data_IF_556865877412
#
_entry.id   IF_556865877412
#
_cell.length_a   1.000
_cell.length_b   1.000
_cell.length_c   1.000
_cell.angle_alpha   90.00
_cell.angle_beta   90.00
_cell.angle_gamma   90.00
#
_symmetry.space_group_name_H-M   'P 1'
#
loop_
_entity.id
_entity.type
_entity.pdbx_description
1 polymer ?
#
# COMPACT_ATOMS: atom_id res chain seq x y z
N UNK A 1 -32.87 18.80 55.26
CA UNK A 1 -34.36 17.56 55.60
C UNK A 1 -35.51 18.05 54.90
N UNK A 2 -35.71 16.90 54.05
CA UNK A 2 -36.72 16.73 52.53
C UNK A 2 -37.92 16.83 53.36
N UNK A 3 -38.82 17.27 52.72
CA UNK A 3 -39.37 16.41 51.20
C UNK A 3 -40.34 17.54 50.20
N UNK A 4 -40.64 17.10 49.50
CA UNK A 4 -41.75 16.80 48.49
C UNK A 4 -41.56 16.70 47.05
N UNK A 5 -40.74 15.62 46.49
CA UNK A 5 -41.65 14.60 45.54
C UNK A 5 -42.63 15.18 44.50
N UNK A 6 -42.53 15.36 43.28
CA UNK A 6 -43.12 14.75 42.45
C UNK A 6 -42.57 14.15 41.21
N UNK A 7 -43.36 13.19 40.76
CA UNK A 7 -42.58 11.65 39.55
C UNK A 7 -43.05 12.27 38.35
N UNK A 8 -42.51 11.96 36.79
CA UNK A 8 -43.28 11.35 35.71
C UNK A 8 -42.19 11.62 34.72
N UNK A 9 -41.56 10.25 34.71
CA UNK A 9 -41.58 9.06 33.74
C UNK A 9 -41.12 9.52 31.75
N UNK A 10 -40.67 9.48 31.51
CA UNK A 10 -40.58 9.72 29.66
C UNK A 10 -41.31 8.23 28.92
N UNK A 11 -41.78 8.70 27.72
CA UNK A 11 -41.95 7.29 26.94
C UNK A 11 -41.17 7.53 25.49
N UNK A 12 -40.31 6.47 25.42
CA UNK A 12 -39.65 5.46 24.12
C UNK A 12 -40.86 4.58 24.37
N UNK A 13 -40.18 3.87 22.97
CA UNK A 13 -40.45 4.12 21.69
C UNK A 13 -42.29 3.47 20.71
N UNK A 14 -42.29 4.27 19.39
CA UNK A 14 -43.19 3.42 19.00
C UNK A 14 -42.49 2.37 17.70
N UNK A 15 -42.78 1.23 17.78
CA UNK A 15 -42.23 0.40 16.46
C UNK A 15 -43.95 0.75 15.99
N UNK A 16 -44.13 0.30 15.11
CA UNK A 16 -45.37 0.04 13.95
C UNK A 16 -44.65 -0.13 12.67
N UNK A 17 -45.46 -1.76 12.35
CA UNK A 17 -44.89 -2.17 11.26
C UNK A 17 -46.13 -1.66 10.06
N UNK A 18 -45.08 -2.06 8.56
CA UNK A 18 -46.08 -2.24 7.73
C UNK A 18 -44.92 -2.96 6.54
N UNK A 19 -45.97 -4.50 6.65
CA UNK A 19 -45.03 -5.08 5.27
C UNK A 19 -46.62 -4.95 4.70
N UNK A 20 -46.24 -4.91 3.01
CA UNK A 20 -47.65 -5.37 1.99
C UNK A 20 -46.24 -5.74 0.67
N UNK A 21 -46.29 -7.18 0.59
CA UNK A 21 -47.69 -7.85 0.03
C UNK A 21 -47.50 -8.15 -1.56
N UNK A 22 -47.17 -9.40 -2.07
CA UNK A 22 -47.08 -10.51 -2.99
C UNK A 22 -47.75 -9.66 -4.34
N UNK A 23 -47.39 -10.42 -5.07
CA UNK A 23 -47.98 -11.33 -6.83
C UNK A 23 -46.86 -10.52 -7.77
N UNK A 24 -46.08 -11.54 -8.20
CA UNK A 24 -46.65 -12.82 -9.17
C UNK A 24 -47.06 -12.72 -10.28
N UNK A 25 -46.00 -13.54 -10.91
CA UNK A 25 -46.25 -14.12 -12.57
C UNK A 25 -46.12 -12.47 -13.70
N UNK A 26 -45.69 -13.29 -15.07
CA UNK A 26 -45.05 -14.59 -15.54
C UNK A 26 -44.23 -14.67 -16.84
N UNK A 27 -43.38 -15.59 -17.18
CA UNK A 27 -42.55 -15.41 -18.56
C UNK A 27 -43.30 -15.82 -19.89
N UNK A 28 -42.90 -15.75 -20.91
CA UNK A 28 -42.72 -16.52 -21.69
C UNK A 28 -41.18 -17.16 -22.36
N UNK A 29 -41.55 -18.67 -22.39
CA UNK A 29 -40.90 -19.21 -23.58
C UNK A 29 -40.69 -19.47 -25.04
N UNK A 30 -39.72 -19.53 -25.30
CA UNK A 30 -39.55 -20.13 -26.75
C UNK A 30 -40.69 -20.33 -27.92
N UNK A 31 -40.28 -21.06 -29.28
CA UNK A 31 -38.97 -21.63 -29.92
C UNK A 31 -38.65 -20.77 -31.50
N UNK A 32 -37.60 -21.24 -32.35
CA UNK A 32 -37.78 -21.74 -33.28
C UNK A 32 -36.03 -21.75 -33.81
N UNK A 33 -35.63 -23.64 -33.83
CA UNK A 33 -35.40 -23.81 -35.11
C UNK A 33 -35.73 -23.93 -35.90
N UNK A 34 -35.48 -24.81 -37.13
CA UNK A 34 -34.24 -25.35 -37.44
C UNK A 34 -33.82 -24.99 -38.81
N UNK A 35 -32.37 -25.42 -39.87
CA UNK A 35 -32.38 -26.78 -40.05
C UNK A 35 -30.47 -26.47 -40.63
N UNK A 36 -30.30 -28.01 -40.65
CA UNK A 36 -29.02 -28.42 -41.17
C UNK A 36 -28.27 -28.51 -42.46
N UNK A 37 -27.24 -28.24 -42.41
CA UNK A 37 -26.34 -28.38 -43.86
C UNK A 37 -24.91 -29.15 -43.42
N UNK A 38 -24.86 -30.31 -43.85
CA UNK A 38 -23.65 -31.09 -43.73
C UNK A 38 -22.90 -30.74 -45.00
N UNK A 39 -22.00 -30.23 -44.86
CA UNK A 39 -20.72 -30.42 -45.53
C UNK A 39 -19.06 -30.45 -45.26
N UNK A 40 -18.32 -31.34 -46.25
CA UNK A 40 -16.97 -32.05 -45.19
C UNK A 40 -15.90 -31.18 -45.79
N UNK A 41 -14.79 -31.75 -44.94
CA UNK A 41 -13.74 -31.65 -45.72
C UNK A 41 -12.89 -30.01 -45.71
N UNK A 42 -11.44 -29.62 -45.02
CA UNK A 42 -10.16 -30.28 -44.72
C UNK A 42 -9.49 -29.79 -43.55
N UNK A 43 -8.54 -30.60 -43.50
CA UNK A 43 -7.76 -30.33 -42.37
C UNK A 43 -6.93 -29.61 -42.86
N UNK A 44 -5.81 -28.60 -42.43
CA UNK A 44 -4.78 -28.33 -41.97
C UNK A 44 -3.48 -28.88 -40.90
N UNK A 45 -2.80 -29.60 -41.09
CA UNK A 45 -2.20 -29.27 -39.70
C UNK A 45 -1.57 -27.99 -39.97
N UNK A 46 -1.05 -27.49 -38.81
CA UNK A 46 -0.33 -26.28 -38.61
C UNK A 46 -0.44 -26.41 -36.61
N UNK A 47 0.90 -25.81 -35.91
CA UNK A 47 1.31 -26.20 -34.78
C UNK A 47 1.02 -25.46 -33.36
N UNK A 48 1.34 -26.84 -32.55
CA UNK A 48 0.59 -26.53 -31.11
C UNK A 48 0.68 -24.79 -30.37
N UNK A 49 -0.02 -24.53 -29.35
CA UNK A 49 0.12 -23.12 -29.03
C UNK A 49 1.21 -23.12 -27.66
N UNK A 50 2.37 -22.47 -28.57
CA UNK A 50 3.62 -22.35 -27.60
C UNK A 50 3.50 -21.57 -26.17
N UNK A 51 3.94 -22.55 -25.06
CA UNK A 51 3.95 -21.11 -23.93
C UNK A 51 4.62 -19.68 -24.32
N UNK A 52 3.10 -18.65 -23.59
CA UNK A 52 4.13 -17.43 -23.09
C UNK A 52 5.51 -17.75 -22.63
N UNK A 53 6.46 -17.23 -23.07
CA UNK A 53 7.84 -16.61 -22.55
C UNK A 53 7.75 -15.53 -21.97
N UNK A 54 7.77 -15.39 -20.81
CA UNK A 54 7.38 -14.09 -19.84
C UNK A 54 9.19 -14.31 -19.63
N UNK A 55 9.93 -13.92 -20.45
CA UNK A 55 11.16 -13.17 -20.60
C UNK A 55 11.10 -11.09 -20.88
N UNK A 56 10.32 -10.39 -20.15
CA UNK A 56 9.98 -9.26 -20.40
C UNK A 56 9.55 -8.92 -18.50
N UNK A 57 10.50 -8.75 -17.60
CA UNK A 57 10.41 -8.28 -16.76
C UNK A 57 11.36 -7.74 -15.78
N UNK A 58 12.72 -8.20 -15.78
CA UNK A 58 13.76 -8.37 -15.38
C UNK A 58 14.52 -6.85 -15.93
N UNK A 59 14.63 -7.11 -17.08
CA UNK A 59 15.26 -5.31 -17.99
C UNK A 59 14.41 -4.22 -17.46
N UNK A 60 12.92 -4.45 -17.27
CA UNK A 60 11.85 -3.03 -16.98
C UNK A 60 12.71 -3.00 -15.46
N UNK A 61 12.95 -3.44 -14.82
CA UNK A 61 13.54 -3.44 -12.84
C UNK A 61 14.43 -2.87 -13.28
N UNK A 62 15.18 -3.57 -14.07
CA UNK A 62 16.80 -2.75 -13.63
C UNK A 62 16.89 -1.44 -14.12
N UNK A 63 15.61 -1.21 -15.54
CA UNK A 63 15.70 0.25 -16.18
C UNK A 63 14.87 1.14 -15.10
N UNK A 64 13.98 1.05 -14.30
CA UNK A 64 12.93 1.24 -13.39
C UNK A 64 14.01 1.90 -12.12
N UNK A 65 14.84 1.10 -11.80
CA UNK A 65 16.21 1.01 -10.66
C UNK A 65 16.97 2.22 -11.37
N UNK A 66 17.21 2.26 -12.16
CA UNK A 66 18.21 3.12 -13.17
C UNK A 66 17.83 4.73 -13.01
N UNK A 67 17.00 4.54 -13.54
CA UNK A 67 16.13 6.17 -13.70
C UNK A 67 15.55 6.79 -12.50
N UNK A 68 16.02 5.78 -11.44
CA UNK A 68 15.24 5.95 -10.03
C UNK A 68 16.88 6.87 -9.29
N UNK A 69 17.96 6.19 -9.78
CA UNK A 69 19.52 6.72 -9.35
C UNK A 69 19.14 8.13 -9.86
N UNK A 70 19.15 8.36 -11.23
CA UNK A 70 19.08 9.39 -12.14
C UNK A 70 18.42 10.96 -11.43
N UNK A 71 17.23 10.46 -11.20
CA UNK A 71 16.45 11.86 -10.75
C UNK A 71 16.64 11.88 -9.05
N UNK A 72 17.26 10.84 -8.47
CA UNK A 72 17.55 11.24 -7.58
C UNK A 72 19.07 12.07 -7.21
N UNK A 73 20.02 11.89 -8.01
CA UNK A 73 21.26 12.69 -8.33
C UNK A 73 20.86 14.32 -8.77
N UNK A 74 19.81 14.72 -9.20
CA UNK A 74 19.34 15.96 -9.59
C UNK A 74 18.88 16.45 -8.35
N UNK A 75 18.04 15.84 -7.50
CA UNK A 75 17.50 16.42 -6.25
C UNK A 75 18.17 16.83 -5.06
N UNK A 76 19.58 16.19 -4.93
CA UNK A 76 20.54 16.49 -4.10
C UNK A 76 22.06 17.36 -4.15
N UNK A 77 21.78 18.17 -5.47
CA UNK A 77 22.88 19.19 -5.25
C UNK A 77 23.25 20.18 -4.44
N UNK A 78 22.34 20.51 -3.71
CA UNK A 78 22.73 21.39 -2.55
C UNK A 78 22.32 21.11 -1.19
N UNK A 79 23.26 20.80 -0.55
CA UNK A 79 23.26 20.86 1.13
C UNK A 79 25.05 20.38 1.15
N UNK A 80 25.71 21.41 2.10
CA UNK A 80 27.06 21.45 2.88
C UNK A 80 27.22 20.27 3.37
N UNK A 81 28.36 19.56 3.32
CA UNK A 81 28.87 18.40 4.58
C UNK A 81 29.43 19.08 5.63
N UNK A 82 29.26 18.67 7.39
CA UNK A 82 29.99 19.43 8.02
C UNK A 82 28.90 19.31 9.55
N UNK A 83 29.00 17.81 9.92
CA UNK A 83 28.94 17.65 11.43
C UNK A 83 29.14 16.52 12.01
N UNK A 84 30.29 16.45 13.01
CA UNK A 84 30.67 15.51 13.78
C UNK A 84 29.93 14.02 14.11
N UNK A 85 30.59 12.74 14.29
CA UNK A 85 29.75 11.85 14.52
C UNK A 85 29.43 11.18 15.69
N UNK A 86 28.89 10.77 16.53
CA UNK A 86 28.28 10.14 17.35
C UNK A 86 28.42 9.08 17.44
N UNK A 87 29.49 7.96 17.65
CA UNK A 87 29.69 6.53 17.33
C UNK A 87 28.96 5.97 15.82
N UNK A 88 29.40 4.85 15.63
CA UNK A 88 28.81 4.20 14.20
C UNK A 88 27.71 3.95 14.56
N UNK A 89 26.48 4.65 13.95
CA UNK A 89 25.10 4.58 14.56
C UNK A 89 25.20 3.28 13.17
N UNK A 90 24.50 2.23 13.82
CA UNK A 90 24.39 1.25 12.96
C UNK A 90 23.13 1.24 11.96
N UNK A 91 22.90 0.66 10.91
CA UNK A 91 21.67 1.02 9.54
C UNK A 91 20.63 0.85 10.17
N UNK A 92 20.35 0.05 10.96
CA UNK A 92 19.09 -0.06 11.72
C UNK A 92 18.77 0.76 12.39
N UNK A 93 19.85 1.58 13.74
CA UNK A 93 19.20 2.66 14.18
C UNK A 93 18.90 3.91 12.74
N UNK A 94 19.72 4.06 12.18
CA UNK A 94 19.44 5.03 10.81
C UNK A 94 18.38 4.89 10.18
N UNK A 95 17.72 3.84 9.95
CA UNK A 95 16.69 3.71 8.95
C UNK A 95 15.65 3.61 10.41
N UNK A 96 15.82 3.13 11.79
CA UNK A 96 14.38 3.51 12.99
C UNK A 96 14.44 5.03 13.12
N UNK A 97 15.64 6.00 12.79
CA UNK A 97 15.64 7.48 13.01
C UNK A 97 14.31 7.69 11.71
N UNK A 98 14.39 7.42 10.39
CA UNK A 98 14.12 7.92 9.22
C UNK A 98 12.71 7.16 9.36
N UNK A 99 12.52 6.51 9.92
CA UNK A 99 10.90 5.59 10.01
C UNK A 99 10.65 6.54 10.70
N UNK A 100 11.24 6.99 11.68
CA UNK A 100 10.62 7.54 12.83
C UNK A 100 9.84 8.80 12.52
N UNK A 101 10.73 9.96 11.83
CA UNK A 101 10.48 11.22 11.38
C UNK A 101 8.90 10.85 10.27
N UNK A 102 9.00 9.46 9.03
CA UNK A 102 8.53 9.41 8.69
C UNK A 102 7.04 9.40 8.98
N UNK A 103 6.86 8.16 10.46
CA UNK A 103 5.44 7.96 10.85
C UNK A 103 4.77 9.20 11.00
N UNK A 104 6.04 9.83 12.23
CA UNK A 104 5.41 11.09 12.38
C UNK A 104 4.79 12.44 11.19
N UNK A 105 5.52 12.36 10.27
CA UNK A 105 4.60 13.18 9.56
C UNK A 105 3.61 12.72 8.33
N UNK A 106 2.93 11.04 8.97
CA UNK A 106 1.82 10.49 8.54
C UNK A 106 0.79 11.12 9.73
N UNK A 107 1.13 11.07 11.02
CA UNK A 107 0.25 11.09 12.24
C UNK A 107 0.28 12.85 11.73
N UNK A 108 1.00 13.51 11.52
CA UNK A 108 0.70 14.92 11.30
C UNK A 108 -0.09 14.89 9.63
N UNK A 109 -0.28 14.19 9.02
CA UNK A 109 -0.96 14.46 7.72
C UNK A 109 -0.15 15.40 6.78
N UNK A 110 1.44 15.63 6.64
CA UNK A 110 2.38 16.27 6.10
C UNK A 110 2.38 15.11 4.53
N UNK A 111 1.99 15.15 3.97
CA UNK A 111 1.71 14.74 2.87
C UNK A 111 3.20 15.06 1.79
N UNK A 112 3.65 16.09 1.92
CA UNK A 112 4.71 17.25 0.90
C UNK A 112 6.08 16.50 1.85
N UNK A 113 6.17 16.28 3.09
CA UNK A 113 7.53 15.59 3.82
C UNK A 113 7.77 14.19 3.86
N UNK A 114 6.32 13.41 3.16
CA UNK A 114 6.47 11.84 2.62
C UNK A 114 6.69 12.07 1.67
N UNK A 115 6.24 12.64 0.50
CA UNK A 115 6.67 12.56 -0.36
C UNK A 115 8.35 13.35 -0.90
N UNK A 116 8.61 14.18 -0.34
CA UNK A 116 9.89 14.59 -0.14
C UNK A 116 10.78 13.20 -0.40
N UNK A 117 10.82 12.91 0.73
CA UNK A 117 11.82 11.57 1.40
C UNK A 117 11.10 10.32 0.51
N UNK A 118 10.28 10.39 -0.30
CA UNK A 118 9.91 8.71 -1.51
C UNK A 118 10.77 9.12 -2.28
N UNK A 119 10.63 8.08 -3.08
CA UNK A 119 11.45 7.54 -4.14
C UNK A 119 10.11 6.84 -5.62
N UNK A 120 10.62 7.59 -6.60
CA UNK A 120 9.41 7.16 -7.63
C UNK A 120 10.44 5.79 -8.36
N UNK A 121 9.86 4.59 -8.75
CA UNK A 121 8.42 4.43 -8.29
C UNK A 121 7.85 3.83 -6.80
N UNK A 122 7.05 4.40 -6.67
CA UNK A 122 6.59 4.30 -5.15
C UNK A 122 5.35 3.18 -5.05
N UNK A 123 4.99 2.39 -4.19
CA UNK A 123 4.38 1.42 -3.84
C UNK A 123 3.20 1.62 -2.46
N UNK A 124 2.28 2.27 -2.95
CA UNK A 124 1.40 2.77 -1.90
C UNK A 124 0.37 1.85 -1.57
N UNK A 125 -0.36 0.74 -0.18
CA UNK A 125 -0.83 -0.66 -0.69
C UNK A 125 -0.43 -1.71 -1.38
N UNK A 126 -1.47 -1.03 -2.48
CA UNK A 126 -1.58 -1.99 -3.98
C UNK A 126 -1.15 -1.20 -4.96
N UNK A 127 -1.03 0.30 -4.86
CA UNK A 127 -0.65 1.26 -6.31
C UNK A 127 0.60 1.22 -6.47
N UNK A 128 1.01 1.15 -7.49
CA UNK A 128 2.60 1.22 -7.86
C UNK A 128 2.11 3.03 -8.73
N UNK A 129 2.68 4.04 -8.44
CA UNK A 129 2.97 5.45 -8.71
C UNK A 129 4.72 5.50 -9.08
N UNK A 130 4.23 6.51 -10.18
CA UNK A 130 5.66 6.55 -11.06
C UNK A 130 5.86 8.12 -11.27
N UNK A 131 4.90 8.97 -10.93
CA UNK A 131 4.97 10.55 -10.76
C UNK A 131 4.94 10.84 -9.13
N UNK A 132 6.03 11.97 -9.01
CA UNK A 132 5.82 12.62 -8.20
C UNK A 132 4.51 13.20 -7.89
N UNK A 133 3.65 14.19 -8.71
CA UNK A 133 3.01 14.48 -8.00
C UNK A 133 1.61 13.88 -8.42
N UNK A 134 1.61 12.92 -8.71
CA UNK A 134 0.22 11.85 -8.43
C UNK A 134 1.46 11.40 -6.83
N UNK A 135 2.17 10.97 -6.53
CA UNK A 135 2.10 10.39 -5.03
C UNK A 135 1.66 11.75 -4.10
N UNK A 136 2.28 12.57 -4.10
CA UNK A 136 1.31 13.53 -3.22
C UNK A 136 0.16 13.88 -3.62
N UNK A 137 -0.39 13.80 -4.15
CA UNK A 137 -2.46 13.51 -4.60
C UNK A 137 -2.96 12.52 -4.08
N UNK A 138 -1.82 11.36 -3.86
CA UNK A 138 -2.45 9.76 -3.82
C UNK A 138 -2.24 10.18 -2.12
N UNK A 139 -0.87 10.68 -1.34
CA UNK A 139 -0.81 10.63 -0.18
C UNK A 139 -1.92 11.80 0.84
N UNK A 140 -2.33 12.68 -0.14
CA UNK A 140 -3.43 13.72 0.42
C UNK A 140 -4.79 13.12 0.42
N UNK A 141 -4.82 12.43 -0.45
CA UNK A 141 -6.62 11.46 -0.54
C UNK A 141 -6.10 10.81 0.87
N UNK A 142 -5.36 9.68 0.36
CA UNK A 142 -5.05 8.36 2.14
C UNK A 142 -5.00 9.22 3.41
N UNK A 143 -4.72 10.01 3.56
CA UNK A 143 -4.12 10.92 5.00
C UNK A 143 -5.77 11.25 5.13
N UNK A 144 -6.31 12.09 4.24
CA UNK A 144 -8.17 12.55 4.65
C UNK A 144 -8.44 11.73 4.43
N UNK A 145 -8.43 10.54 4.29
CA UNK A 145 -9.36 9.46 4.42
C UNK A 145 -8.91 8.64 5.62
N UNK A 146 -8.11 8.74 6.20
CA UNK A 146 -7.83 7.79 7.49
C UNK A 146 -8.17 8.89 8.97
N UNK A 147 -8.37 8.87 9.98
CA UNK A 147 -8.99 9.54 11.06
C UNK A 147 -7.11 9.30 11.50
N UNK A 148 -6.14 10.29 11.52
CA UNK A 148 -5.22 10.34 11.53
C UNK A 148 -5.06 10.94 13.18
N UNK A 149 -5.92 11.74 13.50
CA UNK A 149 -6.06 12.54 15.07
C UNK A 149 -5.82 11.13 16.04
N UNK A 150 -6.35 9.98 15.63
CA UNK A 150 -6.47 8.64 16.59
C UNK A 150 -5.35 8.16 16.58
N UNK A 151 -4.28 8.26 15.83
CA UNK A 151 -3.16 7.71 15.36
C UNK A 151 -2.02 7.68 16.73
N UNK A 152 -1.98 6.72 17.49
CA UNK A 152 -0.49 6.70 18.11
C UNK A 152 0.52 5.51 17.99
N UNK A 153 2.05 5.98 17.02
CA UNK A 153 3.11 5.13 17.40
C UNK A 153 3.55 4.50 19.02
N UNK A 154 3.13 3.14 18.57
CA UNK A 154 3.42 2.93 19.87
C UNK A 154 4.92 1.85 19.89
N UNK A 155 5.72 1.86 18.82
CA UNK A 155 6.54 1.37 18.62
C UNK A 155 7.69 1.07 17.35
N UNK A 156 8.73 0.78 16.55
CA UNK A 156 8.89 1.08 15.17
C UNK A 156 10.23 -0.56 15.68
N UNK A 157 9.49 -1.25 14.46
CA UNK A 157 10.36 -2.37 14.50
C UNK A 157 11.18 -2.29 12.88
N UNK A 158 12.74 -2.52 13.13
CA UNK A 158 13.50 -2.35 11.91
C UNK A 158 13.85 -4.17 11.33
N UNK A 159 13.65 -4.37 10.33
CA UNK A 159 13.80 -5.46 10.06
C UNK A 159 14.74 -5.87 8.77
N UNK A 160 15.51 -6.37 8.42
CA UNK A 160 16.31 -6.95 6.92
C UNK A 160 15.02 -7.76 6.65
N UNK A 161 15.43 -8.08 5.22
CA UNK A 161 13.96 -8.63 4.17
C UNK A 161 14.38 -10.19 4.67
N UNK A 162 15.29 -11.08 5.14
CA UNK A 162 16.00 -11.80 5.72
C UNK A 162 15.36 -12.06 6.78
N UNK A 163 15.44 -11.37 7.70
CA UNK A 163 14.64 -11.28 9.01
C UNK A 163 13.05 -10.93 9.01
N UNK A 164 12.68 -10.64 8.20
CA UNK A 164 11.37 -10.15 8.20
C UNK A 164 10.45 -11.96 7.53
N UNK A 165 11.33 -12.22 7.01
CA UNK A 165 10.72 -13.58 6.35
C UNK A 165 10.99 -14.57 7.39
N UNK A 166 11.84 -14.84 8.33
CA UNK A 166 12.57 -15.44 9.49
C UNK A 166 11.30 -16.00 10.34
N UNK A 167 10.54 -14.15 10.51
CA UNK A 167 10.08 -13.96 11.46
C UNK A 167 8.31 -14.26 11.32
N UNK A 168 7.93 -13.84 10.41
CA UNK A 168 6.85 -13.43 9.50
C UNK A 168 6.29 -14.24 8.75
N UNK A 169 7.62 -15.51 8.17
CA UNK A 169 7.23 -16.02 7.14
C UNK A 169 7.00 -15.36 5.75
N UNK A 170 7.03 -15.81 4.54
CA UNK A 170 6.71 -15.04 3.50
C UNK A 170 5.72 -14.01 3.47
N UNK A 171 5.70 -13.02 2.98
CA UNK A 171 5.10 -11.50 2.69
C UNK A 171 4.10 -12.11 2.30
N UNK A 172 2.36 -11.29 2.15
CA UNK A 172 1.35 -11.51 1.83
C UNK A 172 1.58 -10.85 0.38
N UNK A 173 0.47 -10.81 -0.34
CA UNK A 173 0.10 -11.24 -1.73
C UNK A 173 0.31 -9.64 -1.93
N UNK A 174 -0.12 -9.05 -1.01
CA UNK A 174 -0.77 -7.24 -1.10
C UNK A 174 0.73 -6.90 -1.18
N UNK A 175 1.93 -7.55 -0.16
CA UNK A 175 3.38 -6.76 0.02
C UNK A 175 3.64 -7.59 -1.50
N UNK A 176 3.11 -8.28 -2.50
CA UNK A 176 4.42 -9.04 -3.63
C UNK A 176 4.40 -7.86 -4.69
N UNK A 177 3.88 -6.87 -4.78
CA UNK A 177 3.92 -5.70 -5.37
C UNK A 177 5.29 -4.88 -5.04
N UNK A 178 5.79 -5.09 -4.24
CA UNK A 178 6.81 -4.30 -3.07
C UNK A 178 8.21 -4.86 -3.22
N UNK A 179 9.22 -3.95 -3.79
CA UNK A 179 10.37 -4.32 -3.91
C UNK A 179 11.15 -4.73 -2.63
N UNK A 180 10.57 -5.93 -1.89
CA UNK A 180 11.22 -5.95 -0.65
C UNK A 180 12.40 -7.17 -0.50
N UNK A 181 12.41 -7.75 -2.15
CA UNK A 181 13.29 -9.16 -2.03
C UNK A 181 15.29 -8.54 -2.29
N UNK A 182 15.84 -7.31 -2.76
CA UNK A 182 16.82 -6.23 -2.87
C UNK A 182 17.36 -6.23 -0.71
N UNK A 183 18.72 -7.04 -1.13
CA UNK A 183 19.58 -6.93 -0.21
C UNK A 183 19.64 -5.45 0.87
N UNK A 184 19.74 -4.78 -0.27
CA UNK A 184 19.68 -3.14 0.64
C UNK A 184 18.20 -2.35 0.98
N UNK A 185 17.17 -3.32 0.62
CA UNK A 185 15.98 -3.03 1.55
C UNK A 185 15.51 -3.04 3.12
N UNK A 186 15.03 -2.33 3.44
CA UNK A 186 15.15 -3.00 5.07
C UNK A 186 12.98 -2.21 5.40
N UNK A 187 12.45 -3.23 6.23
CA UNK A 187 10.84 -2.87 6.59
C UNK A 187 11.34 -2.09 7.82
N UNK A 188 10.46 -1.10 8.26
CA UNK A 188 9.75 -0.52 9.24
C UNK A 188 8.75 -0.98 9.51
N UNK A 189 8.32 -1.43 10.88
CA UNK A 189 7.06 -1.85 10.73
C UNK A 189 6.89 -1.52 12.28
N UNK A 190 6.01 -0.15 12.00
CA UNK A 190 5.07 0.74 12.90
C UNK A 190 4.07 0.33 13.57
N UNK A 191 4.04 -0.02 15.10
CA UNK A 191 2.55 -0.34 15.35
C UNK A 191 1.67 0.94 15.60
N UNK A 192 0.77 1.47 14.78
CA UNK A 192 -0.27 2.44 14.84
C UNK A 192 -1.35 2.26 15.26
N UNK A 193 -1.70 2.45 16.70
CA UNK A 193 -2.74 2.07 17.32
C UNK A 193 -3.63 1.04 17.23
N UNK A 194 -2.36 -0.01 17.71
CA UNK A 194 -3.06 -1.25 17.37
C UNK A 194 -2.76 -2.01 16.10
N UNK A 195 -2.36 -1.79 15.39
CA UNK A 195 -2.37 -1.80 14.00
C UNK A 195 -0.97 -1.63 12.96
N UNK A 196 -0.49 -2.71 12.49
CA UNK A 196 0.99 -3.12 11.73
C UNK A 196 1.27 -2.27 10.62
N UNK A 197 1.66 -1.18 10.47
CA UNK A 197 1.94 0.23 9.05
C UNK A 197 3.55 -0.46 9.01
N UNK A 198 3.42 -1.19 7.53
CA UNK A 198 4.86 -1.54 7.34
C UNK A 198 5.34 -0.73 6.09
N UNK A 199 6.63 0.67 6.38
CA UNK A 199 7.26 1.30 5.19
C UNK A 199 8.17 0.66 5.06
N UNK A 200 8.83 1.04 3.58
CA UNK A 200 10.00 0.31 3.13
C UNK A 200 11.00 1.47 2.51
N UNK A 201 12.54 0.50 3.19
CA UNK A 201 13.25 1.89 2.62
C UNK A 201 14.47 1.14 2.16
N UNK A 202 14.84 1.90 1.10
CA UNK A 202 15.99 1.32 0.49
C UNK A 202 17.54 2.34 0.37
N UNK A 203 17.83 1.29 0.82
CA UNK A 203 19.92 2.24 0.43
C UNK A 203 20.04 2.67 -0.42
N UNK A 204 19.98 3.95 -0.72
CA UNK A 204 20.83 4.41 -2.30
C UNK A 204 21.98 4.73 -2.55
N UNK A 205 22.15 5.24 -1.30
CA UNK A 205 23.84 5.50 -1.04
C UNK A 205 24.44 5.40 0.52
N UNK A 206 25.45 4.83 0.77
CA UNK A 206 26.03 4.77 2.20
C UNK A 206 25.22 5.61 3.29
N UNK A 207 24.38 4.81 4.21
CA UNK A 207 23.46 5.93 5.45
C UNK A 207 22.48 6.03 4.44
N UNK A 208 22.28 6.82 3.33
CA UNK A 208 20.99 7.45 2.77
C UNK A 208 19.84 6.70 2.83
N UNK A 209 18.76 6.69 3.34
CA UNK A 209 17.59 5.49 3.22
C UNK A 209 16.50 6.41 2.54
N UNK A 210 16.41 5.65 1.20
CA UNK A 210 14.63 6.63 0.73
C UNK A 210 13.14 5.61 1.09
N UNK A 211 12.25 6.43 0.70
CA UNK A 211 11.01 5.32 0.95
C UNK A 211 10.71 4.82 -0.21
N UNK A 212 10.38 3.70 -0.49
CA UNK A 212 9.40 3.13 -1.75
C UNK A 212 8.54 2.63 -1.45
N UNK A 213 7.91 2.14 -0.65
CA UNK A 213 6.38 1.67 -0.16
C UNK A 213 6.23 1.46 0.97
N UNK A 214 4.54 1.90 1.32
CA UNK A 214 3.49 1.61 2.46
C UNK A 214 2.49 0.86 2.65
N UNK A 215 2.25 0.30 3.77
CA UNK A 215 0.94 -0.09 3.50
C UNK A 215 0.77 -0.40 5.18
N UNK A 216 -0.88 -0.17 5.26
CA UNK A 216 -0.66 -0.52 7.06
C UNK A 216 -2.72 -1.01 7.19
#
# INVERSE_FOLDING_TARGET
PSPGQEAATPPAPKAELKASDSGEAKPPSSPVQPAAATAKRTRPSGPAPAAPTTKSSREQEDEAARQLVERIEEKTKSLPDDTELPAPLTTEKIVEATARDFFLAVMNGDARTITANAVTPFVLENQRITDEDELFQTWLKHLRTKRIDLLVLYGIEVLSGADMEKKYGRPPERLAALPWNNPKTWFAIGNLSGHAAIALFREVRPNEFFLIGYTD
#
